data_IF_085360556176
#
_entry.id   IF_085360556176
#
_cell.length_a   1.000
_cell.length_b   1.000
_cell.length_c   1.000
_cell.angle_alpha   90.00
_cell.angle_beta   90.00
_cell.angle_gamma   90.00
#
_symmetry.space_group_name_H-M   'P 1'
#
loop_
_entity.id
_entity.type
_entity.pdbx_description
1 polymer ?
#
# COMPACT_ATOMS: atom_id res chain seq x y z
N UNK A 1 41.29 -20.98 38.32
CA UNK A 1 40.67 -19.99 38.90
C UNK A 1 40.70 -18.82 37.54
N UNK A 2 41.57 -18.14 37.55
CA UNK A 2 41.87 -16.76 36.44
C UNK A 2 41.03 -17.17 34.81
N UNK A 3 41.46 -18.65 34.22
CA UNK A 3 41.49 -18.55 32.60
C UNK A 3 40.23 -19.16 32.87
N UNK A 4 39.48 -19.67 33.59
CA UNK A 4 38.10 -19.81 33.38
C UNK A 4 36.99 -18.89 33.64
N UNK A 5 37.06 -17.83 34.72
CA UNK A 5 36.83 -16.70 34.47
C UNK A 5 36.48 -15.56 33.79
N UNK A 6 37.84 -15.89 32.79
CA UNK A 6 37.99 -15.47 31.52
C UNK A 6 37.47 -16.12 30.59
N UNK A 7 37.10 -17.54 30.15
CA UNK A 7 36.74 -17.89 29.70
C UNK A 7 34.82 -17.68 29.55
N UNK A 8 34.62 -17.54 30.88
CA UNK A 8 33.32 -17.52 31.30
C UNK A 8 32.58 -15.93 31.13
N UNK A 9 33.30 -14.76 31.59
CA UNK A 9 33.09 -13.41 30.83
C UNK A 9 32.99 -13.52 29.49
N UNK A 10 34.15 -13.94 28.98
CA UNK A 10 33.95 -13.75 27.17
C UNK A 10 32.79 -14.66 26.50
N UNK A 11 32.20 -16.45 26.96
CA UNK A 11 30.49 -16.37 26.79
C UNK A 11 29.70 -15.78 27.04
N UNK A 12 29.79 -15.30 28.05
CA UNK A 12 28.60 -14.07 29.04
C UNK A 12 28.64 -12.91 27.83
N UNK A 13 29.84 -12.37 27.17
CA UNK A 13 29.62 -11.31 26.23
C UNK A 13 29.03 -11.49 25.12
N UNK A 14 29.54 -13.07 24.54
CA UNK A 14 29.19 -13.79 23.98
C UNK A 14 27.86 -13.79 23.29
N UNK A 15 27.36 -14.47 24.14
CA UNK A 15 25.78 -14.22 24.36
C UNK A 15 24.82 -13.11 24.31
N UNK A 16 25.54 -12.05 24.86
CA UNK A 16 24.98 -10.58 24.81
C UNK A 16 24.74 -10.52 23.68
N UNK A 17 26.35 -10.03 22.67
CA UNK A 17 25.81 -9.98 21.64
C UNK A 17 25.07 -10.24 20.78
N UNK A 18 24.95 -12.14 21.27
CA UNK A 18 24.00 -12.53 20.38
C UNK A 18 22.28 -12.19 20.28
N UNK A 19 22.14 -12.13 21.42
CA UNK A 19 20.67 -11.53 22.08
C UNK A 19 20.53 -10.37 21.19
N UNK A 20 20.99 -9.75 21.65
CA UNK A 20 20.63 -8.30 20.93
C UNK A 20 21.36 -8.09 19.21
N UNK A 21 22.34 -8.82 18.78
CA UNK A 21 22.85 -8.69 17.33
C UNK A 21 22.24 -9.85 16.65
N UNK A 22 21.53 -10.60 17.05
CA UNK A 22 20.74 -11.69 15.97
C UNK A 22 19.40 -10.80 15.24
N UNK A 23 18.04 -10.13 16.23
CA UNK A 23 17.50 -9.47 15.40
C UNK A 23 18.23 -8.24 14.15
N UNK A 24 19.17 -7.91 14.44
CA UNK A 24 19.61 -6.99 13.36
C UNK A 24 20.18 -7.51 12.16
N UNK A 25 20.64 -9.30 12.26
CA UNK A 25 21.15 -9.84 11.51
C UNK A 25 19.91 -10.30 10.86
N UNK A 26 18.53 -11.04 11.36
CA UNK A 26 18.00 -11.33 11.15
C UNK A 26 17.11 -10.42 10.16
N UNK A 27 17.00 -8.88 10.40
CA UNK A 27 16.57 -7.77 9.58
C UNK A 27 17.47 -7.68 8.50
N UNK A 28 18.67 -7.77 8.64
CA UNK A 28 19.62 -7.72 7.18
C UNK A 28 19.55 -9.32 6.16
N UNK A 29 19.26 -10.61 6.43
CA UNK A 29 18.94 -11.38 5.80
C UNK A 29 17.55 -11.34 4.98
N UNK A 30 16.55 -10.85 5.90
CA UNK A 30 15.45 -10.44 5.71
C UNK A 30 15.15 -9.44 4.19
N UNK A 31 16.22 -8.88 4.31
CA UNK A 31 16.59 -7.53 3.05
C UNK A 31 16.82 -8.57 1.75
N UNK A 32 17.95 -9.76 1.85
CA UNK A 32 17.95 -10.56 1.25
C UNK A 32 17.52 -11.51 0.54
N UNK A 33 16.63 -12.62 1.72
CA UNK A 33 15.47 -13.46 1.31
C UNK A 33 14.66 -13.90 2.63
N UNK A 34 13.44 -13.64 2.20
CA UNK A 34 12.23 -13.58 3.17
C UNK A 34 11.55 -15.47 2.42
N UNK A 35 10.91 -16.11 3.36
CA UNK A 35 10.54 -17.43 2.98
C UNK A 35 8.80 -17.00 2.47
N UNK A 36 8.39 -17.00 1.41
CA UNK A 36 6.74 -16.53 0.94
C UNK A 36 6.44 -17.87 1.67
N UNK A 37 5.05 -17.45 2.29
CA UNK A 37 4.27 -18.73 3.01
C UNK A 37 2.32 -18.12 2.11
N UNK A 38 2.52 -17.63 1.28
CA UNK A 38 1.08 -17.14 1.37
C UNK A 38 0.83 -16.60 -0.32
N UNK A 39 0.33 -16.38 -1.13
CA UNK A 39 -0.23 -15.02 -2.23
C UNK A 39 -1.46 -15.51 -2.29
N UNK A 40 -2.37 -14.21 -2.61
CA UNK A 40 -4.01 -14.18 -2.67
C UNK A 40 -4.07 -13.26 -3.58
N UNK A 41 -4.87 -13.28 -4.32
CA UNK A 41 -5.26 -12.65 -5.40
C UNK A 41 -6.42 -11.37 -4.68
N UNK A 42 -6.54 -10.21 -4.85
CA UNK A 42 -7.50 -9.25 -4.14
C UNK A 42 -8.15 -8.86 -5.02
N UNK A 43 -9.68 -9.22 -5.21
CA UNK A 43 -10.94 -8.43 -5.65
C UNK A 43 -11.60 -7.55 -5.12
N UNK A 44 -11.30 -7.38 -3.94
CA UNK A 44 -11.75 -6.22 -3.06
C UNK A 44 -11.14 -5.46 -1.56
N UNK A 45 -10.87 -4.66 -1.40
CA UNK A 45 -10.32 -3.81 -0.21
C UNK A 45 -11.56 -3.00 0.60
N UNK A 46 -11.22 -2.76 1.58
CA UNK A 46 -11.76 -2.45 2.58
C UNK A 46 -10.79 -1.01 3.41
N UNK A 47 -10.80 0.10 3.46
CA UNK A 47 -9.81 0.89 4.11
C UNK A 47 -11.26 1.99 5.35
N UNK A 48 -10.12 1.87 6.42
CA UNK A 48 -11.35 1.89 7.68
C UNK A 48 -10.31 2.84 8.62
N UNK A 49 -10.28 4.28 8.71
CA UNK A 49 -9.59 4.86 9.86
C UNK A 49 -8.18 4.81 10.01
N UNK A 50 -7.44 4.57 8.76
CA UNK A 50 -5.77 4.47 8.72
C UNK A 50 -5.42 2.88 8.32
N UNK A 51 -6.09 2.26 8.66
CA UNK A 51 -6.04 0.81 8.40
C UNK A 51 -6.57 0.23 7.00
N UNK A 52 -6.05 -0.53 6.01
CA UNK A 52 -6.37 -1.17 4.75
C UNK A 52 -6.40 -2.69 5.31
N UNK A 53 -7.41 -3.16 5.01
CA UNK A 53 -8.16 -4.41 5.20
C UNK A 53 -8.09 -5.28 3.80
N UNK A 54 -7.57 -6.24 3.56
CA UNK A 54 -7.77 -7.52 2.77
C UNK A 54 -7.69 -8.73 2.43
N UNK A 55 -8.17 -9.55 2.37
CA UNK A 55 -8.14 -10.57 2.44
C UNK A 55 -8.08 -11.52 4.27
N UNK A 56 -8.91 -10.28 4.53
CA UNK A 56 -9.40 -10.59 6.31
C UNK A 56 -7.90 -10.51 7.19
N UNK A 57 -6.90 -9.73 6.82
CA UNK A 57 -6.16 -9.26 7.28
C UNK A 57 -6.08 -7.66 7.41
N UNK A 58 -5.66 -7.16 8.64
CA UNK A 58 -6.02 -5.96 8.79
C UNK A 58 -4.51 -4.75 9.39
N UNK A 59 -4.33 -4.11 7.98
CA UNK A 59 -3.01 -3.42 8.20
C UNK A 59 -2.95 -2.38 8.38
N UNK A 60 -2.09 -1.15 8.97
CA UNK A 60 -2.10 -0.11 9.51
C UNK A 60 -1.07 0.81 8.72
N UNK A 61 -1.43 1.73 7.94
CA UNK A 61 -0.95 2.60 7.60
C UNK A 61 -0.17 3.53 8.42
N UNK A 62 -0.64 3.45 9.58
CA UNK A 62 0.64 4.31 10.45
C UNK A 62 2.45 3.71 10.50
N UNK A 63 3.55 4.26 10.80
CA UNK A 63 5.19 3.62 10.69
C UNK A 63 5.05 2.98 12.09
N UNK A 64 5.67 2.19 12.87
CA UNK A 64 5.93 1.73 13.86
C UNK A 64 6.26 2.94 15.21
N UNK A 65 5.32 2.98 15.81
CA UNK A 65 5.72 4.19 17.03
C UNK A 65 4.15 5.09 16.71
N UNK A 66 3.00 5.16 16.15
CA UNK A 66 1.95 5.52 15.58
C UNK A 66 2.46 6.68 15.55
N UNK A 67 3.55 7.11 14.48
CA UNK A 67 3.49 8.01 13.56
C UNK A 67 2.58 8.56 12.13
N UNK A 68 2.22 9.14 11.86
CA UNK A 68 1.52 9.17 10.53
C UNK A 68 2.69 8.60 9.43
N UNK A 69 1.95 7.98 8.12
CA UNK A 69 3.18 7.39 7.29
C UNK A 69 3.45 8.48 6.24
N UNK A 70 2.72 9.39 6.14
CA UNK A 70 2.07 10.32 4.96
C UNK A 70 2.07 9.72 3.77
N UNK A 71 0.99 8.52 3.80
CA UNK A 71 -0.04 7.90 2.65
C UNK A 71 -1.38 8.45 3.33
N UNK A 72 -1.63 8.70 2.38
CA UNK A 72 -3.48 8.93 2.48
C UNK A 72 -3.79 7.82 1.26
N UNK A 73 -5.60 8.09 1.82
CA UNK A 73 -6.49 7.03 0.80
C UNK A 73 -8.00 8.11 0.62
N UNK A 74 -7.83 8.59 -0.66
CA UNK A 74 -9.39 10.08 -0.48
C UNK A 74 -10.17 8.78 -1.46
N UNK A 75 -11.48 9.27 -1.61
CA UNK A 75 -12.63 9.29 -2.44
C UNK A 75 -12.80 10.11 -3.05
N UNK A 76 -12.69 10.53 -4.59
CA UNK A 76 -13.04 11.29 -5.29
C UNK A 76 -14.77 11.61 -5.52
N UNK A 77 -14.67 12.99 -5.51
CA UNK A 77 -16.22 13.38 -6.33
C UNK A 77 -16.46 11.97 -7.09
N UNK A 78 -15.96 11.75 -8.00
CA UNK A 78 -16.20 10.83 -9.37
C UNK A 78 -16.42 9.28 -8.70
N UNK A 79 -16.38 9.32 -7.28
CA UNK A 79 -16.57 7.76 -6.33
C UNK A 79 -15.63 6.53 -6.64
N UNK A 80 -14.36 7.51 -7.15
CA UNK A 80 -13.06 6.45 -7.31
C UNK A 80 -12.04 6.54 -6.11
N UNK A 81 -11.47 5.72 -5.57
CA UNK A 81 -10.65 5.34 -4.58
C UNK A 81 -9.51 5.68 -5.37
N UNK A 82 -8.49 6.85 -4.20
CA UNK A 82 -7.07 7.07 -4.48
C UNK A 82 -6.64 7.14 -3.65
N UNK A 83 -5.12 6.22 -4.10
CA UNK A 83 -3.87 6.52 -3.04
C UNK A 83 -3.06 7.74 -3.10
N UNK A 84 -2.39 8.11 -2.64
CA UNK A 84 -1.09 9.42 -2.38
C UNK A 84 -0.32 8.96 -1.40
N UNK A 85 1.03 8.89 -1.82
CA UNK A 85 1.99 8.67 -1.02
C UNK A 85 3.27 9.58 -1.49
N UNK A 86 3.62 10.24 -0.98
CA UNK A 86 5.15 11.13 -1.23
C UNK A 86 4.47 12.37 -2.61
N UNK A 87 4.74 12.29 -3.24
CA UNK A 87 4.52 13.36 -4.62
C UNK A 87 3.36 12.21 -5.95
N UNK A 88 3.61 10.65 -5.41
CA UNK A 88 2.83 9.37 -6.22
C UNK A 88 1.28 9.66 -5.93
N UNK A 89 0.71 9.31 -7.24
CA UNK A 89 -0.80 9.25 -6.69
C UNK A 89 -1.27 8.28 -7.76
N UNK A 90 -2.23 7.15 -6.95
CA UNK A 90 -2.31 5.73 -7.60
C UNK A 90 -3.82 5.58 -7.73
N UNK A 91 -4.57 5.35 -8.67
CA UNK A 91 -6.39 5.32 -8.75
C UNK A 91 -6.39 3.98 -8.73
N UNK A 92 -7.02 3.92 -7.46
CA UNK A 92 -7.25 2.20 -7.01
C UNK A 92 -8.30 1.75 -7.85
N UNK A 93 -9.43 2.03 -8.26
CA UNK A 93 -10.94 1.77 -8.71
C UNK A 93 -12.20 2.24 -7.99
N UNK A 94 -13.42 2.14 -8.25
CA UNK A 94 -14.60 2.48 -8.04
C UNK A 94 -14.39 2.41 -6.42
N UNK A 95 -15.05 3.08 -5.56
CA UNK A 95 -15.17 2.96 -4.24
C UNK A 95 -16.72 3.20 -3.84
N UNK A 96 -17.00 2.90 -2.89
CA UNK A 96 -18.29 3.21 -1.79
C UNK A 96 -17.78 3.78 -0.52
N UNK A 97 -18.58 4.77 0.02
CA UNK A 97 -18.39 5.19 1.58
C UNK A 97 -19.26 4.01 2.27
N UNK A 98 -19.25 3.22 3.13
CA UNK A 98 -19.84 2.76 4.10
C UNK A 98 -19.88 3.78 5.20
N UNK A 99 -21.13 3.17 5.62
CA UNK A 99 -21.77 3.98 6.94
C UNK A 99 -22.38 5.50 6.94
N UNK A 100 -23.27 6.04 7.94
CA UNK A 100 -23.44 7.55 8.20
C UNK A 100 -22.59 8.68 7.46
N UNK A 101 -23.41 9.49 7.88
CA UNK A 101 -22.87 11.00 7.45
C UNK A 101 -21.59 11.19 8.48
N UNK A 102 -21.47 10.69 9.64
CA UNK A 102 -20.51 11.39 10.77
C UNK A 102 -19.97 10.10 11.09
N UNK A 103 -20.16 9.30 10.65
CA UNK A 103 -18.85 7.95 10.39
C UNK A 103 -17.34 8.40 9.85
N UNK A 104 -16.63 7.85 10.67
CA UNK A 104 -15.15 7.96 10.04
C UNK A 104 -14.59 7.62 8.80
N UNK A 105 -13.83 7.38 7.85
CA UNK A 105 -14.30 6.81 6.30
C UNK A 105 -14.10 5.54 6.47
N UNK A 106 -14.93 5.49 6.40
CA UNK A 106 -14.98 3.22 5.75
C UNK A 106 -15.36 3.73 4.28
N UNK A 107 -14.36 2.63 3.43
CA UNK A 107 -14.77 3.17 2.09
C UNK A 107 -13.91 1.89 1.73
N UNK A 108 -15.20 1.29 1.17
CA UNK A 108 -15.11 -0.26 0.14
C UNK A 108 -14.71 0.08 -1.30
N UNK A 109 -13.56 -0.40 -1.82
CA UNK A 109 -13.49 -0.08 -3.11
C UNK A 109 -13.04 -1.47 -4.01
N UNK A 110 -13.08 -1.70 -5.05
CA UNK A 110 -12.55 -2.82 -5.90
C UNK A 110 -11.74 -2.36 -6.77
N UNK A 111 -10.55 -3.36 -7.46
CA UNK A 111 -9.76 -3.17 -8.55
C UNK A 111 -10.16 -2.49 -9.95
N UNK A 112 -9.97 -2.14 -10.69
CA UNK A 112 -10.66 -2.08 -11.54
C UNK A 112 -10.04 -3.06 -12.89
N UNK A 113 -10.58 -3.23 -13.82
CA UNK A 113 -11.03 -4.62 -14.72
C UNK A 113 -9.57 -4.67 -15.25
N UNK A 114 -9.26 -5.70 -15.25
CA UNK A 114 -7.77 -6.39 -15.33
C UNK A 114 -6.72 -5.98 -14.55
N UNK A 115 -6.90 -5.05 -13.81
CA UNK A 115 -5.50 -4.93 -12.54
C UNK A 115 -5.48 -5.93 -11.94
N UNK A 116 -4.27 -6.40 -11.91
CA UNK A 116 -3.27 -7.23 -10.88
C UNK A 116 -3.25 -7.23 -9.51
N UNK A 117 -3.78 -7.50 -8.68
CA UNK A 117 -3.96 -7.04 -7.22
C UNK A 117 -3.35 -8.40 -6.34
N UNK A 118 -2.43 -8.21 -5.91
CA UNK A 118 -2.21 -9.37 -4.82
C UNK A 118 -1.59 -9.44 -3.12
N UNK A 119 -2.26 -9.83 -2.82
CA UNK A 119 -1.31 -9.47 -1.38
C UNK A 119 -0.43 -10.78 -1.03
N UNK A 120 1.06 -10.89 -1.02
CA UNK A 120 2.14 -11.93 -0.15
C UNK A 120 2.53 -11.42 0.92
N UNK A 121 2.22 -12.88 1.51
CA UNK A 121 3.25 -12.90 2.74
C UNK A 121 3.92 -14.11 2.60
N UNK A 122 5.12 -13.27 3.83
CA UNK A 122 6.51 -13.13 3.80
C UNK A 122 6.62 -13.46 5.35
N UNK A 123 7.55 -14.40 5.48
CA UNK A 123 8.26 -14.63 7.05
C UNK A 123 9.68 -14.87 6.99
N UNK A 124 10.60 -14.16 8.21
CA UNK A 124 11.79 -13.92 7.83
C UNK A 124 12.42 -15.83 8.24
N UNK A 125 13.46 -15.64 7.85
CA UNK A 125 14.49 -16.87 7.71
C UNK A 125 14.22 -17.34 9.41
N UNK A 126 14.98 -16.46 9.74
CA UNK A 126 15.50 -16.07 10.71
C UNK A 126 14.39 -15.55 12.10
N UNK A 127 14.46 -16.89 13.15
CA UNK A 127 13.82 -15.98 14.40
C UNK A 127 14.72 -16.02 15.17
N UNK A 128 14.94 -15.05 16.41
CA UNK A 128 15.44 -14.86 17.87
C UNK A 128 14.85 -15.39 18.75
N UNK A 129 15.33 -15.66 19.94
CA UNK A 129 15.12 -15.69 21.22
C UNK A 129 14.89 -14.65 22.41
N UNK A 130 13.87 -14.31 22.75
CA UNK A 130 13.50 -13.60 23.85
C UNK A 130 13.55 -13.31 25.36
N UNK A 131 14.89 -14.15 26.16
CA UNK A 131 14.72 -14.61 27.17
C UNK A 131 14.45 -13.54 28.42
N UNK A 132 14.68 -12.32 27.91
CA UNK A 132 14.84 -11.04 29.26
C UNK A 132 13.52 -10.66 28.83
N UNK A 133 12.53 -11.17 28.06
CA UNK A 133 11.13 -10.16 27.56
C UNK A 133 10.56 -10.91 29.16
N UNK A 134 9.65 -10.35 29.68
CA UNK A 134 8.90 -10.43 30.34
C UNK A 134 7.84 -9.59 30.62
N UNK A 135 6.54 -10.41 30.95
CA UNK A 135 5.43 -9.41 31.24
C UNK A 135 4.80 -10.20 32.35
N UNK A 136 4.63 -8.96 32.94
CA UNK A 136 4.86 -9.10 34.55
C UNK A 136 2.49 -9.27 34.95
N UNK A 137 2.04 -8.17 33.67
CA UNK A 137 0.66 -7.90 33.52
C UNK A 137 0.27 -9.80 33.17
N UNK A 138 0.53 -10.07 32.54
CA UNK A 138 -0.15 -11.38 31.90
C UNK A 138 0.26 -12.81 32.28
N UNK A 139 1.58 -13.10 32.81
CA UNK A 139 2.73 -13.72 32.90
C UNK A 139 3.08 -14.56 31.96
N UNK A 140 2.89 -14.80 30.40
CA UNK A 140 2.95 -14.22 29.55
C UNK A 140 3.77 -13.61 28.58
N UNK A 141 5.05 -14.03 27.80
CA UNK A 141 6.12 -13.66 27.05
C UNK A 141 6.36 -14.80 25.95
N UNK A 142 6.51 -13.94 24.97
CA UNK A 142 7.23 -15.22 23.88
C UNK A 142 8.90 -15.35 24.00
N UNK A 143 9.06 -16.75 24.06
CA UNK A 143 10.49 -17.17 23.99
C UNK A 143 11.48 -16.37 22.65
N UNK A 144 10.19 -16.79 21.77
CA UNK A 144 10.74 -16.06 20.26
C UNK A 144 10.21 -15.46 19.81
N UNK A 145 10.97 -14.70 18.41
CA UNK A 145 10.38 -13.53 17.65
C UNK A 145 10.95 -13.74 16.44
N UNK A 146 9.88 -13.46 15.58
CA UNK A 146 10.34 -13.55 14.19
C UNK A 146 9.81 -12.26 13.29
N UNK A 147 10.00 -11.68 12.53
CA UNK A 147 8.89 -10.94 11.22
C UNK A 147 8.32 -11.46 10.51
N UNK A 148 6.80 -11.09 10.39
CA UNK A 148 6.13 -11.55 9.19
C UNK A 148 6.43 -9.96 8.65
N UNK A 149 6.31 -10.31 6.93
CA UNK A 149 5.66 -9.04 5.80
C UNK A 149 4.55 -9.43 5.19
N UNK A 150 3.85 -8.25 5.09
CA UNK A 150 2.67 -8.41 3.79
C UNK A 150 2.85 -7.57 2.73
N UNK A 151 2.80 -7.84 1.75
CA UNK A 151 3.38 -7.04 0.53
C UNK A 151 2.18 -6.83 -0.47
N UNK A 152 1.50 -5.54 -0.66
CA UNK A 152 0.63 -5.50 -1.33
C UNK A 152 1.16 -5.29 -3.01
N UNK A 153 1.29 -5.70 -4.06
CA UNK A 153 1.23 -5.35 -5.18
C UNK A 153 0.13 -4.97 -6.19
N UNK A 154 0.06 -4.01 -6.55
CA UNK A 154 -0.88 -3.51 -7.31
C UNK A 154 -0.55 -3.13 -8.92
N UNK A 155 -0.74 -4.32 -9.91
CA UNK A 155 -0.16 -3.15 -11.42
C UNK A 155 -1.08 -3.35 -12.12
N UNK A 156 -1.52 -2.28 -12.75
CA UNK A 156 -2.93 -1.26 -13.49
C UNK A 156 -2.60 -2.00 -15.36
N UNK A 157 -3.44 -2.50 -15.86
CA UNK A 157 -3.42 -2.39 -17.13
C UNK A 157 -2.42 -1.27 -18.13
N UNK A 158 -2.68 0.23 -17.28
CA UNK A 158 -1.83 1.15 -17.70
C UNK A 158 -0.46 0.84 -17.06
N UNK A 159 0.01 -0.16 -17.01
CA UNK A 159 1.68 -0.41 -16.71
C UNK A 159 1.63 0.68 -15.61
N UNK A 160 0.70 1.37 -14.47
CA UNK A 160 0.83 2.11 -13.15
C UNK A 160 1.23 0.84 -12.58
N UNK A 161 1.88 0.88 -11.54
CA UNK A 161 2.53 0.32 -10.33
C UNK A 161 2.12 0.78 -8.68
N UNK A 162 1.63 0.06 -8.09
CA UNK A 162 2.08 0.28 -6.34
C UNK A 162 2.09 -0.76 -5.74
N UNK A 163 3.59 -1.08 -4.94
CA UNK A 163 4.05 -1.71 -4.07
C UNK A 163 3.74 -0.96 -2.57
N UNK A 164 2.93 -1.67 -1.32
CA UNK A 164 2.98 -1.51 0.04
C UNK A 164 3.63 -2.39 0.92
N UNK A 165 4.49 -2.14 1.79
CA UNK A 165 5.26 -3.58 2.68
C UNK A 165 4.89 -2.97 3.61
N UNK A 166 4.29 -3.53 4.05
CA UNK A 166 4.11 -3.59 5.67
C UNK A 166 4.88 -4.96 6.84
N UNK A 167 5.46 -4.77 8.21
CA UNK A 167 6.28 -5.86 8.83
C UNK A 167 5.52 -5.76 10.24
N UNK A 168 5.18 -7.19 10.40
CA UNK A 168 5.11 -7.27 11.87
C UNK A 168 6.14 -8.16 12.17
N UNK A 169 5.82 -7.82 14.36
CA UNK A 169 6.80 -9.08 14.48
C UNK A 169 5.81 -10.19 15.49
N UNK A 170 6.02 -11.24 14.88
CA UNK A 170 5.30 -12.38 15.39
C UNK A 170 5.70 -13.30 16.78
N UNK A 171 5.04 -13.63 17.76
CA UNK A 171 5.60 -14.12 18.68
C UNK A 171 5.38 -15.54 19.10
N UNK A 172 6.51 -16.44 19.43
CA UNK A 172 6.24 -17.67 20.13
C UNK A 172 5.69 -18.39 21.10
N UNK A 173 4.98 -18.50 21.79
CA UNK A 173 4.68 -18.50 23.17
C UNK A 173 4.63 -20.38 23.26
N UNK A 174 5.04 -21.18 24.69
CA UNK A 174 5.07 -22.72 24.35
C UNK A 174 4.26 -22.74 24.76
N UNK A 175 2.91 -22.30 25.04
CA UNK A 175 1.43 -23.24 24.82
C UNK A 175 0.68 -23.02 23.33
N UNK A 176 0.90 -22.24 22.80
CA UNK A 176 0.05 -21.59 21.61
C UNK A 176 0.75 -21.37 20.35
N UNK A 177 2.17 -21.63 20.27
CA UNK A 177 2.83 -21.73 19.06
C UNK A 177 2.94 -19.77 18.57
N UNK A 178 3.48 -19.81 17.65
CA UNK A 178 2.99 -18.49 16.89
C UNK A 178 2.07 -17.82 16.67
N UNK A 179 2.04 -16.30 17.52
CA UNK A 179 1.14 -15.58 17.70
C UNK A 179 0.92 -13.46 17.44
N UNK A 180 -0.12 -13.56 16.53
CA UNK A 180 -1.08 -13.80 16.15
C UNK A 180 -1.03 -14.45 14.85
N UNK A 181 -1.84 -15.43 15.11
CA UNK A 181 -1.92 -16.31 13.40
C UNK A 181 -2.63 -15.43 12.52
N UNK A 182 -3.41 -14.70 12.53
CA UNK A 182 -3.83 -13.62 12.16
C UNK A 182 -3.44 -11.76 12.34
N UNK A 183 -3.26 -11.25 11.82
CA UNK A 183 -3.13 -9.69 12.15
C UNK A 183 -4.28 -8.93 12.22
N UNK A 184 -4.82 -8.97 13.36
CA UNK A 184 -6.40 -8.65 13.90
C UNK A 184 -6.65 -6.89 14.10
N UNK A 185 -5.02 -6.27 14.54
CA UNK A 185 -5.34 -4.31 14.79
C UNK A 185 -4.15 -4.44 14.70
N UNK A 186 -3.84 -3.22 14.50
CA UNK A 186 -2.49 -1.97 14.46
C UNK A 186 -1.31 -2.33 14.79
N UNK A 187 -0.90 -3.28 14.21
CA UNK A 187 0.61 -4.19 14.97
C UNK A 187 1.63 -4.24 13.96
N UNK A 188 1.05 -4.25 12.42
CA UNK A 188 1.79 -4.49 11.65
C UNK A 188 1.94 -2.95 11.06
N UNK A 189 3.79 -2.68 11.26
CA UNK A 189 3.91 -0.98 11.16
C UNK A 189 4.66 -0.93 9.36
N UNK A 190 3.65 0.02 8.98
CA UNK A 190 4.02 0.25 7.89
C UNK A 190 5.49 0.55 7.33
N UNK A 191 6.15 0.26 6.07
CA UNK A 191 7.32 -0.04 6.29
C UNK A 191 7.95 1.09 5.27
N UNK A 192 7.41 0.81 4.33
CA UNK A 192 7.23 1.84 2.51
C UNK A 192 6.35 1.61 1.72
N UNK A 193 5.84 2.59 1.00
CA UNK A 193 5.46 2.52 -0.20
C UNK A 193 5.70 2.95 -1.65
N UNK A 194 5.35 2.57 -2.48
CA UNK A 194 6.01 2.96 -3.79
C UNK A 194 4.90 3.34 -4.32
N UNK A 195 4.78 4.11 -5.34
CA UNK A 195 3.52 4.65 -6.61
C UNK A 195 4.99 4.72 -8.00
N UNK A 196 4.30 4.26 -9.11
CA UNK A 196 5.13 4.87 -9.93
C UNK A 196 3.51 4.36 -11.17
N UNK A 197 3.33 5.98 -11.32
CA UNK A 197 2.35 6.15 -12.26
C UNK A 197 2.39 5.76 -13.95
N UNK A 198 1.51 6.08 -14.63
CA UNK A 198 1.67 5.55 -16.13
C UNK A 198 2.10 6.77 -16.81
N UNK A 199 3.15 7.48 -16.73
CA UNK A 199 3.49 8.30 -16.93
C UNK A 199 3.64 9.21 -18.95
N UNK A 200 3.46 7.71 -19.31
CA UNK A 200 3.30 7.83 -20.88
C UNK A 200 1.74 7.70 -21.72
N UNK A 201 1.30 7.61 -20.44
CA UNK A 201 -0.23 8.18 -20.61
C UNK A 201 -0.82 9.21 -20.45
N UNK A 202 -0.30 9.79 -19.38
CA UNK A 202 -0.60 11.28 -18.79
C UNK A 202 0.14 12.10 -20.09
N UNK A 203 1.41 12.08 -20.33
CA UNK A 203 2.31 12.41 -21.26
C UNK A 203 1.49 12.56 -22.82
N UNK A 204 0.86 11.69 -22.99
CA UNK A 204 -0.14 11.29 -24.19
C UNK A 204 -1.39 12.42 -24.02
N UNK A 205 -1.93 12.00 -23.25
CA UNK A 205 -3.11 13.12 -23.06
C UNK A 205 -2.79 14.33 -22.82
N UNK A 206 -1.72 15.09 -22.15
CA UNK A 206 -0.89 16.51 -22.17
C UNK A 206 -0.30 16.49 -23.51
N UNK A 207 -0.07 15.99 -24.39
CA UNK A 207 0.00 16.33 -25.75
C UNK A 207 -0.96 16.45 -26.50
N UNK A 208 -1.65 15.79 -26.34
CA UNK A 208 -3.21 15.96 -27.38
C UNK A 208 -3.89 17.17 -26.70
N UNK A 209 -3.88 17.52 -25.33
CA UNK A 209 -4.07 18.65 -24.67
C UNK A 209 -3.64 19.88 -25.28
N UNK A 210 -2.55 19.70 -25.39
CA UNK A 210 -1.80 20.98 -26.17
C UNK A 210 -1.77 21.31 -27.85
N UNK A 211 -1.44 20.05 -27.84
CA UNK A 211 -1.73 20.29 -29.82
C UNK A 211 -3.29 20.67 -30.01
N UNK A 212 -3.94 20.01 -29.80
CA UNK A 212 -5.39 20.02 -30.10
C UNK A 212 -6.10 20.62 -29.38
N UNK A 213 -6.26 20.91 -28.57
CA UNK A 213 -7.59 21.73 -27.86
C UNK A 213 -6.29 23.28 -27.44
N UNK A 214 -5.25 23.05 -27.41
CA UNK A 214 -4.46 24.38 -26.75
C UNK A 214 -4.08 25.08 -25.69
N UNK A 215 -4.33 23.96 -25.07
CA UNK A 215 -4.44 24.20 -23.19
C UNK A 215 -2.83 24.03 -23.19
N UNK A 216 -2.36 24.69 -22.21
CA UNK A 216 -1.30 24.58 -21.06
C UNK A 216 -1.35 23.79 -19.63
N UNK A 217 -0.43 23.29 -19.82
CA UNK A 217 -0.56 22.60 -18.16
C UNK A 217 -1.22 23.05 -17.13
N UNK A 218 -1.51 24.42 -17.12
CA UNK A 218 -1.73 25.24 -15.97
C UNK A 218 -3.29 25.56 -16.16
N UNK A 219 -3.91 24.82 -17.35
CA UNK A 219 -5.39 25.32 -17.43
C UNK A 219 -5.82 24.36 -17.27
N UNK A 220 -5.44 23.50 -16.97
CA UNK A 220 -6.21 21.73 -16.59
C UNK A 220 -5.81 21.05 -15.93
N UNK A 221 -6.17 19.75 -15.25
CA UNK A 221 -6.11 18.76 -14.18
C UNK A 221 -6.73 17.56 -14.98
N UNK A 222 -5.53 16.84 -14.98
CA UNK A 222 -5.72 15.36 -15.59
C UNK A 222 -6.12 14.16 -14.45
N UNK A 223 -7.27 13.29 -14.43
CA UNK A 223 -7.67 12.55 -12.93
C UNK A 223 -8.28 11.37 -13.97
N UNK A 224 -7.53 10.19 -13.60
CA UNK A 224 -8.03 8.59 -14.18
C UNK A 224 -9.30 8.46 -13.77
N UNK A 225 -9.69 7.95 -14.86
CA UNK A 225 -11.29 7.27 -14.63
C UNK A 225 -11.82 5.73 -14.77
N UNK A 226 -10.30 5.61 -14.72
CA UNK A 226 -10.22 4.07 -15.12
C UNK A 226 -10.21 3.50 -16.40
N UNK A 227 -10.76 2.41 -16.50
CA UNK A 227 -10.97 1.72 -17.78
C UNK A 227 -11.96 1.90 -18.63
N UNK A 228 -12.02 2.33 -19.98
CA UNK A 228 -13.71 2.23 -20.69
C UNK A 228 -14.02 0.88 -20.27
N UNK A 229 -15.42 1.34 -20.91
CA UNK A 229 -16.46 -0.17 -20.85
C UNK A 229 -15.80 -1.75 -21.48
N UNK A 230 -14.96 -1.41 -22.83
CA UNK A 230 -14.52 -2.30 -23.26
C UNK A 230 -13.25 -2.72 -22.79
N UNK A 231 -12.30 -2.65 -21.60
CA UNK A 231 -11.25 -2.58 -21.25
C UNK A 231 -10.43 -2.33 -22.32
N UNK A 232 -10.22 -2.15 -22.98
CA UNK A 232 -9.19 -1.34 -23.97
C UNK A 232 -8.34 -0.05 -23.91
N UNK A 233 -9.00 1.03 -23.53
CA UNK A 233 -8.22 1.82 -23.22
C UNK A 233 -8.88 2.58 -21.98
N UNK A 234 -8.01 3.17 -21.13
CA UNK A 234 -8.17 3.92 -20.23
C UNK A 234 -9.02 5.54 -20.44
N UNK A 235 -9.56 5.81 -19.79
CA UNK A 235 -10.51 6.97 -19.47
C UNK A 235 -9.94 8.40 -19.07
N UNK A 236 -9.15 9.04 -19.23
CA UNK A 236 -8.70 10.38 -18.65
C UNK A 236 -9.82 11.41 -18.47
N UNK A 237 -10.00 11.67 -17.50
CA UNK A 237 -10.63 13.51 -17.57
C UNK A 237 -9.53 14.52 -17.56
N UNK A 238 -10.03 15.44 -18.62
CA UNK A 238 -9.31 16.35 -18.46
C UNK A 238 -10.05 17.76 -17.68
N UNK A 239 -10.01 18.35 -17.06
CA UNK A 239 -10.90 19.02 -15.94
C UNK A 239 -10.54 20.04 -16.39
N UNK A 240 -11.03 21.29 -17.20
CA UNK A 240 -10.52 22.64 -17.48
C UNK A 240 -10.44 23.30 -15.94
N UNK A 241 -9.93 24.41 -15.28
CA UNK A 241 -9.66 25.16 -14.54
C UNK A 241 -10.58 25.75 -14.53
N UNK A 242 -11.35 26.50 -15.53
CA UNK A 242 -12.63 27.38 -15.53
C UNK A 242 -13.79 26.64 -14.70
N UNK A 243 -13.93 25.23 -15.22
CA UNK A 243 -14.74 24.46 -14.74
C UNK A 243 -14.97 23.81 -13.76
N UNK A 244 -13.95 23.74 -13.21
CA UNK A 244 -13.87 23.17 -11.33
C UNK A 244 -14.48 23.87 -10.74
N UNK A 245 -14.68 24.98 -10.63
CA UNK A 245 -15.69 26.13 -10.13
C UNK A 245 -17.60 25.65 -10.34
N UNK A 246 -17.48 24.62 -10.99
CA UNK A 246 -19.00 24.69 -11.69
C UNK A 246 -19.60 23.78 -11.06
N UNK A 247 -21.50 24.44 -10.74
CA UNK A 247 -22.06 23.09 -9.83
C UNK A 247 -21.67 21.86 -10.39
N UNK A 248 -21.74 21.86 -11.74
CA UNK A 248 -21.11 20.60 -12.63
C UNK A 248 -19.53 20.31 -12.82
N UNK A 249 -18.56 20.03 -12.14
CA UNK A 249 -16.90 20.29 -12.65
C UNK A 249 -17.18 19.36 -13.77
N UNK A 250 -16.55 20.19 -14.58
CA UNK A 250 -16.49 19.34 -16.24
C UNK A 250 -17.60 19.98 -17.00
N UNK A 251 -18.64 20.79 -16.52
CA UNK A 251 -19.35 21.28 -17.83
C UNK A 251 -18.81 22.20 -18.27
N UNK A 252 -18.37 22.16 -19.59
CA UNK A 252 -18.03 23.30 -20.33
C UNK A 252 -17.20 22.80 -21.60
N UNK A 253 -15.69 22.93 -21.27
CA UNK A 253 -14.80 23.20 -21.52
C UNK A 253 -13.63 21.82 -21.86
N UNK A 254 -14.25 21.07 -20.51
CA UNK A 254 -13.19 19.84 -19.95
C UNK A 254 -13.71 18.64 -21.06
N UNK A 255 -13.05 18.08 -21.17
CA UNK A 255 -13.18 16.74 -21.57
C UNK A 255 -13.14 15.24 -21.27
N UNK A 256 -13.09 14.00 -21.74
CA UNK A 256 -13.05 12.66 -21.43
C UNK A 256 -11.90 12.60 -22.77
N UNK A 257 -11.03 11.82 -22.56
CA UNK A 257 -9.89 11.47 -23.18
C UNK A 257 -9.71 9.87 -23.23
N UNK A 258 -10.00 8.91 -24.38
CA UNK A 258 -9.69 7.60 -24.51
C UNK A 258 -8.41 7.13 -24.39
N UNK A 259 -7.68 7.04 -23.86
CA UNK A 259 -5.83 6.43 -24.31
C UNK A 259 -5.97 4.97 -24.06
N UNK A 260 -5.31 4.54 -25.64
CA UNK A 260 -5.31 2.93 -25.70
C UNK A 260 -3.96 2.52 -24.77
N UNK A 261 -3.86 1.20 -24.63
CA UNK A 261 -3.04 0.81 -23.66
C UNK A 261 -1.58 0.43 -24.51
N UNK A 262 -1.83 0.29 -25.42
CA UNK A 262 -0.84 -0.40 -26.92
C UNK A 262 -0.22 0.68 -27.40
N UNK A 263 -0.84 1.52 -28.04
CA UNK A 263 -0.34 2.72 -28.83
C UNK A 263 0.13 3.94 -27.92
N UNK A 264 0.00 3.73 -26.53
CA UNK A 264 -0.34 5.00 -25.75
C UNK A 264 -0.75 6.11 -26.20
N UNK A 265 -1.69 6.31 -26.90
CA UNK A 265 -2.10 7.50 -27.75
C UNK A 265 -3.42 8.14 -27.60
N UNK A 266 -3.98 9.28 -27.51
CA UNK A 266 -5.30 9.85 -27.47
C UNK A 266 -6.08 8.98 -28.41
N UNK A 267 -6.94 7.98 -28.13
CA UNK A 267 -7.92 7.45 -29.90
C UNK A 267 -8.70 8.15 -30.11
N UNK A 268 -9.71 8.45 -28.63
CA UNK A 268 -10.90 9.57 -29.19
C UNK A 268 -10.85 10.58 -28.03
N UNK A 269 -11.74 11.72 -28.28
CA UNK A 269 -12.41 12.62 -26.91
C UNK A 269 -13.89 12.28 -27.18
N UNK A 270 -14.63 12.61 -25.71
CA UNK A 270 -15.53 12.41 -25.53
C UNK A 270 -15.76 14.01 -24.96
N UNK A 271 -17.09 14.69 -24.90
CA UNK A 271 -17.90 15.91 -23.94
C UNK A 271 -18.18 15.22 -22.93
N UNK A 272 -17.41 15.83 -22.00
CA UNK A 272 -18.69 16.05 -20.47
C UNK A 272 -19.98 16.19 -20.75
N UNK A 273 -20.84 15.18 -20.31
CA UNK A 273 -22.35 15.16 -20.40
C UNK A 273 -22.86 15.72 -19.37
#
# INVERSE_FOLDING_TARGET
MRILLGLALLAAVGVVIWLYGIRVLSGALDRLSTNRTAVRPLDQLRYDNGVLEMAGVRLDLMVPGSLPSGFNVALSGTGRVTFTYADGEFPCGPGRKQGGPDTLPDVTFKPDAGDQVTLTTEQSRVSWPTPLEMNFMTGSAPSWRRHLYYRLTWLKRSGARLEILWRYQQGFFAADGWRPATVEYGSAGFLRASIVPAEDLRKAATEYLVRVKHWQEADYRLESQGPDSGGSAEVMAAIHRDDERGAQPGAGRSVKLLLDYKTRAVVREIAFQ
#
